data_IF_377696025457
#
_entry.id   IF_377696025457
#
_cell.length_a   1.000
_cell.length_b   1.000
_cell.length_c   1.000
_cell.angle_alpha   90.00
_cell.angle_beta   90.00
_cell.angle_gamma   90.00
#
_symmetry.space_group_name_H-M   'P 1'
#
loop_
_entity.id
_entity.type
_entity.pdbx_description
1 polymer ?
#
# COMPACT_ATOMS: atom_id res chain seq x y z
N UNK A 1 43.30 0.83 9.10
CA UNK A 1 42.51 1.43 7.76
C UNK A 1 41.22 0.61 7.14
N UNK A 2 42.24 -0.17 6.54
CA UNK A 2 41.23 -1.27 5.90
C UNK A 2 40.16 -2.31 6.24
N UNK A 3 40.31 -2.47 7.43
CA UNK A 3 39.59 -3.44 8.38
C UNK A 3 38.55 -2.52 8.70
N UNK A 4 38.65 -1.33 9.44
CA UNK A 4 37.43 -0.07 9.69
C UNK A 4 36.73 0.30 8.50
N UNK A 5 36.98 0.57 7.40
CA UNK A 5 36.21 0.82 6.23
C UNK A 5 35.46 -0.69 6.09
N UNK A 6 36.02 -2.22 6.00
CA UNK A 6 35.33 -3.17 6.27
C UNK A 6 34.04 -3.36 6.91
N UNK A 7 34.26 -2.95 8.37
CA UNK A 7 33.17 -3.02 9.04
C UNK A 7 31.77 -2.23 8.84
N UNK A 8 32.67 -0.77 8.51
CA UNK A 8 31.61 0.26 7.97
C UNK A 8 30.65 -0.05 7.12
N UNK A 9 31.37 -0.81 5.53
CA UNK A 9 30.65 -1.20 4.45
C UNK A 9 30.07 -2.43 5.24
N UNK A 10 30.41 -3.52 5.84
CA UNK A 10 29.40 -4.64 6.41
C UNK A 10 27.79 -4.07 7.06
N UNK A 11 27.97 -3.09 8.31
CA UNK A 11 27.11 -2.64 8.76
C UNK A 11 25.84 -1.43 7.58
N UNK A 12 26.58 -0.81 6.51
CA UNK A 12 25.66 -0.20 6.16
C UNK A 12 25.16 -1.00 5.01
N UNK A 13 25.60 -1.92 4.62
CA UNK A 13 25.10 -3.18 3.88
C UNK A 13 23.83 -4.74 4.46
N UNK A 14 24.25 -4.59 5.76
CA UNK A 14 22.83 -4.98 6.85
C UNK A 14 21.93 -4.11 7.05
N UNK A 15 21.89 -2.54 7.12
CA UNK A 15 20.81 -1.60 6.63
C UNK A 15 20.52 -1.27 5.61
N UNK A 16 21.01 -1.90 4.67
CA UNK A 16 20.44 -2.00 3.47
C UNK A 16 19.65 -3.05 3.27
N UNK A 17 19.84 -4.51 3.72
CA UNK A 17 19.57 -5.74 3.72
C UNK A 17 18.30 -6.19 4.31
N UNK A 18 18.05 -5.27 5.76
CA UNK A 18 17.45 -5.16 6.66
C UNK A 18 15.93 -4.74 6.18
N UNK A 19 16.21 -3.18 5.76
CA UNK A 19 14.42 -2.77 4.84
C UNK A 19 13.80 -4.04 3.67
N UNK A 20 13.13 -4.75 4.93
CA UNK A 20 11.85 -5.61 4.09
C UNK A 20 11.40 -4.84 3.17
N UNK A 21 10.41 -5.62 2.20
CA UNK A 21 9.55 -5.05 1.53
C UNK A 21 8.64 -5.20 2.12
N UNK A 22 7.89 -3.05 2.48
CA UNK A 22 6.51 -2.97 2.92
C UNK A 22 5.39 -4.39 2.74
N UNK A 23 4.92 -4.75 3.74
CA UNK A 23 3.56 -5.89 3.50
C UNK A 23 2.66 -5.01 2.37
N UNK A 24 2.45 -3.83 2.49
CA UNK A 24 1.42 -3.79 1.22
C UNK A 24 2.28 -4.16 -0.30
N UNK A 25 3.48 -3.64 -0.19
CA UNK A 25 3.72 -4.03 -1.83
C UNK A 25 4.46 -5.44 -1.72
N UNK A 26 4.13 -6.33 -1.00
CA UNK A 26 4.57 -8.06 -1.41
C UNK A 26 3.02 -8.29 -1.09
N UNK A 27 1.76 -7.81 -1.01
CA UNK A 27 0.42 -8.01 -1.01
C UNK A 27 0.13 -7.42 -2.75
N UNK A 28 0.47 -6.79 -3.34
CA UNK A 28 0.03 -6.06 -4.73
C UNK A 28 0.75 -7.14 -5.31
N UNK A 29 2.04 -7.24 -5.36
CA UNK A 29 2.74 -8.05 -6.08
C UNK A 29 1.93 -9.09 -6.05
N UNK A 30 1.34 -10.12 -5.16
CA UNK A 30 0.70 -11.47 -4.73
C UNK A 30 -0.64 -11.26 -5.65
N UNK A 31 -0.84 -10.45 -6.19
CA UNK A 31 -1.98 -10.05 -7.00
C UNK A 31 -1.73 -10.29 -8.55
N UNK A 32 -0.95 -10.50 -8.73
CA UNK A 32 -0.16 -10.37 -10.49
C UNK A 32 -0.42 -8.67 -10.66
N UNK A 33 0.23 -9.20 -12.52
CA UNK A 33 -0.33 -8.47 -13.36
C UNK A 33 -1.23 -7.76 -13.44
N UNK A 34 -1.89 -6.62 -14.82
CA UNK A 34 -2.62 -6.19 -14.95
C UNK A 34 -3.39 -6.96 -16.14
N UNK A 35 -4.49 -7.59 -16.18
CA UNK A 35 -5.02 -8.57 -17.38
C UNK A 35 -5.24 -8.09 -18.51
N UNK A 36 -4.94 -8.80 -19.41
CA UNK A 36 -5.09 -9.04 -21.01
C UNK A 36 -6.80 -8.00 -21.18
N UNK A 37 -6.53 -6.69 -21.91
CA UNK A 37 -8.04 -5.72 -22.28
C UNK A 37 -9.23 -7.30 -22.69
N UNK A 38 -10.19 -7.05 -22.01
CA UNK A 38 -11.47 -8.01 -22.14
C UNK A 38 -11.45 -9.22 -21.57
N UNK A 39 -10.55 -9.64 -20.74
CA UNK A 39 -10.64 -10.56 -19.45
C UNK A 39 -11.37 -9.81 -18.76
N UNK A 40 -12.40 -10.10 -18.21
CA UNK A 40 -13.26 -9.36 -17.51
C UNK A 40 -13.08 -10.47 -16.10
N UNK A 41 -13.09 -11.36 -16.01
CA UNK A 41 -12.94 -12.33 -15.16
C UNK A 41 -11.77 -12.40 -14.20
N UNK A 42 -10.65 -11.97 -15.28
CA UNK A 42 -9.20 -12.02 -14.27
C UNK A 42 -9.23 -10.51 -13.58
N UNK A 43 -9.97 -9.73 -14.84
CA UNK A 43 -9.59 -8.11 -14.29
C UNK A 43 -10.40 -7.82 -12.87
N UNK A 44 -11.32 -8.81 -12.97
CA UNK A 44 -11.89 -8.59 -11.16
C UNK A 44 -11.48 -9.47 -10.29
N UNK A 45 -10.87 -10.58 -10.42
CA UNK A 45 -9.64 -11.20 -9.73
C UNK A 45 -8.72 -10.47 -8.99
N UNK A 46 -7.94 -9.37 -9.82
CA UNK A 46 -6.81 -8.65 -9.81
C UNK A 46 -7.23 -7.83 -8.77
N UNK A 47 -8.16 -6.92 -9.14
CA UNK A 47 -9.21 -5.81 -9.10
C UNK A 47 -9.53 -5.93 -7.54
N UNK A 48 -10.01 -7.54 -7.35
CA UNK A 48 -10.64 -7.36 -5.86
C UNK A 48 -9.57 -7.83 -4.71
N UNK A 49 -8.37 -8.45 -5.36
CA UNK A 49 -7.22 -8.70 -4.36
C UNK A 49 -6.86 -7.27 -4.27
N UNK A 50 -5.86 -6.10 -5.02
CA UNK A 50 -5.47 -5.05 -4.96
C UNK A 50 -6.50 -3.99 -3.91
N UNK A 51 -7.78 -4.16 -3.76
CA UNK A 51 -8.67 -3.97 -2.68
C UNK A 51 -8.28 -4.31 -1.45
N UNK A 52 -8.55 -5.61 -1.49
CA UNK A 52 -7.55 -6.53 -0.19
C UNK A 52 -6.55 -5.73 0.65
N UNK A 53 -5.55 -5.98 -0.35
CA UNK A 53 -4.11 -5.06 0.35
C UNK A 53 -4.10 -3.89 0.72
N UNK A 54 -4.92 -2.89 -0.23
CA UNK A 54 -5.50 -1.80 0.81
C UNK A 54 -6.07 -1.51 1.31
N UNK A 55 -7.08 -2.06 1.98
CA UNK A 55 -7.64 -2.49 3.14
C UNK A 55 -7.24 -2.83 4.84
N UNK A 56 -6.09 -4.06 3.89
CA UNK A 56 -5.32 -4.48 5.17
C UNK A 56 -4.01 -3.55 5.84
N UNK A 57 -3.85 -2.91 4.39
CA UNK A 57 -2.65 -1.75 4.82
C UNK A 57 -2.93 -0.55 5.59
N UNK A 58 -4.71 -0.06 5.24
CA UNK A 58 -5.41 1.09 6.20
C UNK A 58 -5.21 0.22 7.48
N UNK A 59 -5.68 -1.15 8.08
CA UNK A 59 -6.05 -1.60 9.14
C UNK A 59 -4.56 -1.75 9.59
N UNK A 60 -3.51 -1.91 9.38
CA UNK A 60 -2.29 -1.92 9.96
C UNK A 60 -1.69 -0.52 10.23
N UNK A 61 -1.76 0.43 9.23
CA UNK A 61 -1.79 1.73 9.72
C UNK A 61 -2.15 2.14 10.83
N UNK A 62 -3.86 1.78 11.05
CA UNK A 62 -4.74 2.17 12.21
C UNK A 62 -3.99 1.91 13.35
N UNK A 63 -4.06 0.57 13.63
CA UNK A 63 -3.23 0.12 14.61
C UNK A 63 -1.77 0.37 15.22
N UNK A 64 -0.69 1.17 13.92
CA UNK A 64 -0.07 1.43 14.16
C UNK A 64 0.10 3.21 14.77
N UNK A 65 -1.52 3.74 14.67
CA UNK A 65 -1.56 4.90 14.86
C UNK A 65 -2.83 5.03 16.05
N UNK A 66 -3.06 4.19 16.74
CA UNK A 66 -3.64 4.00 17.94
C UNK A 66 -4.34 5.16 18.47
N UNK A 67 -3.19 6.02 19.05
CA UNK A 67 -3.08 6.79 19.59
C UNK A 67 -3.48 8.28 19.46
N UNK A 68 -3.46 8.41 17.62
CA UNK A 68 -2.83 9.93 17.34
C UNK A 68 -4.14 9.84 15.73
N UNK A 69 -4.70 10.92 16.35
CA UNK A 69 -5.84 11.34 15.16
C UNK A 69 -5.31 11.62 14.01
N UNK A 70 -4.70 12.56 14.24
CA UNK A 70 -3.89 12.99 12.89
C UNK A 70 -3.22 11.46 12.04
N UNK A 71 -2.54 11.02 12.49
CA UNK A 71 -1.87 9.77 12.72
C UNK A 71 -2.94 8.77 11.47
N UNK A 72 -4.27 8.41 12.28
CA UNK A 72 -5.59 7.45 11.49
C UNK A 72 -5.84 8.64 10.69
N UNK A 73 -6.12 9.61 10.92
CA UNK A 73 -6.47 10.52 9.67
C UNK A 73 -5.49 10.23 8.73
N UNK A 74 -3.98 10.19 8.12
CA UNK A 74 -3.24 10.07 7.31
C UNK A 74 -3.41 8.49 6.33
N UNK A 75 -3.32 7.51 8.28
CA UNK A 75 -4.13 6.40 7.06
C UNK A 75 -4.74 6.14 5.79
N UNK A 76 -6.60 7.10 6.71
CA UNK A 76 -7.51 7.12 5.57
C UNK A 76 -7.08 7.53 4.74
N UNK A 77 -6.71 8.35 4.65
CA UNK A 77 -6.00 9.54 2.93
C UNK A 77 -5.23 8.94 2.14
N UNK A 78 -4.22 7.62 2.94
CA UNK A 78 -2.97 6.98 2.30
C UNK A 78 -3.83 6.36 1.36
N UNK A 79 -5.20 5.68 2.03
CA UNK A 79 -5.50 4.23 1.79
C UNK A 79 -7.14 5.02 0.51
N UNK A 80 -7.19 6.08 0.64
CA UNK A 80 -7.91 6.81 -0.65
C UNK A 80 -7.14 6.78 -1.79
N UNK A 81 -5.76 7.59 -1.41
CA UNK A 81 -5.29 8.28 -2.55
C UNK A 81 -4.71 6.68 -3.15
N UNK A 82 -4.30 5.70 -2.57
CA UNK A 82 -3.49 4.57 -3.11
C UNK A 82 -5.26 3.92 -4.20
N UNK A 83 -6.08 4.19 -4.00
CA UNK A 83 -7.33 3.52 -4.54
C UNK A 83 -7.72 4.28 -5.78
N UNK A 84 -7.35 6.00 -5.40
CA UNK A 84 -7.60 6.63 -6.43
C UNK A 84 -6.42 6.78 -7.64
N UNK A 85 -5.21 6.41 -7.10
CA UNK A 85 -4.62 6.26 -8.35
C UNK A 85 -4.81 4.91 -8.89
N UNK A 86 -4.95 4.08 -8.57
CA UNK A 86 -5.32 2.87 -9.47
C UNK A 86 -7.11 3.24 -10.51
N UNK A 87 -7.53 4.06 -10.46
CA UNK A 87 -8.28 4.47 -11.35
C UNK A 87 -8.30 5.40 -12.45
N UNK A 88 -6.75 6.08 -12.46
CA UNK A 88 -6.74 6.15 -13.79
C UNK A 88 -7.43 7.81 -13.85
N UNK A 89 -7.63 7.92 -15.12
CA UNK A 89 -8.92 9.29 -15.40
C UNK A 89 -10.28 8.77 -14.82
N UNK A 90 -10.74 7.87 -14.83
CA UNK A 90 -11.79 7.54 -14.50
C UNK A 90 -12.76 7.98 -13.38
N UNK A 91 -13.61 9.08 -13.54
CA UNK A 91 -14.29 9.89 -12.42
C UNK A 91 -14.92 8.98 -11.34
N UNK A 92 -15.63 8.21 -12.15
CA UNK A 92 -16.82 7.61 -11.20
C UNK A 92 -16.35 6.79 -10.15
N UNK A 93 -14.87 6.32 -10.49
CA UNK A 93 -13.96 5.18 -10.12
C UNK A 93 -13.32 6.12 -8.68
N UNK A 94 -13.02 7.30 -9.07
CA UNK A 94 -13.10 7.97 -8.41
C UNK A 94 -13.65 8.25 -7.26
N UNK A 95 -14.79 8.80 -7.15
CA UNK A 95 -15.74 9.16 -6.42
C UNK A 95 -16.28 7.78 -5.65
N UNK A 96 -16.36 6.58 -6.10
CA UNK A 96 -16.34 5.62 -5.19
C UNK A 96 -15.22 5.40 -4.24
N UNK A 97 -14.02 5.26 -4.62
CA UNK A 97 -13.00 5.46 -3.82
C UNK A 97 -12.86 6.45 -2.91
N UNK A 98 -13.37 7.63 -2.89
CA UNK A 98 -13.91 9.05 -1.95
C UNK A 98 -14.71 8.25 -0.90
N UNK A 99 -15.70 7.22 -1.34
CA UNK A 99 -16.90 6.96 -0.28
C UNK A 99 -15.91 6.13 0.36
N UNK A 100 -15.42 4.62 -0.28
CA UNK A 100 -14.73 3.95 0.76
C UNK A 100 -14.20 3.79 1.36
N UNK A 101 -13.26 5.05 1.29
CA UNK A 101 -11.98 5.64 2.26
C UNK A 101 -12.71 7.28 2.79
N UNK A 102 -13.63 7.13 2.83
CA UNK A 102 -14.21 8.18 3.98
C UNK A 102 -13.74 7.90 5.40
N UNK A 103 -13.36 8.89 6.11
CA UNK A 103 -13.12 8.67 8.01
C UNK A 103 -14.41 8.54 8.10
N UNK A 104 -14.89 7.63 8.93
CA UNK A 104 -15.57 7.44 9.93
C UNK A 104 -16.16 8.85 10.80
N UNK A 105 -17.13 9.18 10.67
CA UNK A 105 -17.86 10.37 11.66
C UNK A 105 -17.22 9.90 13.31
N UNK A 106 -16.42 11.29 13.55
CA UNK A 106 -16.37 10.96 15.18
C UNK A 106 -17.34 11.07 15.87
#
# INVERSE_FOLDING_TARGET
>A
MLIYMLFIVIGLLECVLARSIPPYDLCMEGCGDDPRPGDIAETRRVELCRDQCNRDERTRCLAANEDSERGKRKCWNDARDRCIDRCGNNRECKQVCRALHAQPAQ
#
